data_IF_442846856141
#
_entry.id   IF_442846856141
#
_cell.length_a   1.000
_cell.length_b   1.000
_cell.length_c   1.000
_cell.angle_alpha   90.00
_cell.angle_beta   90.00
_cell.angle_gamma   90.00
#
_symmetry.space_group_name_H-M   'P 1'
#
loop_
_entity.id
_entity.type
_entity.pdbx_description
1 polymer ?
#
# COMPACT_ATOMS: atom_id res chain seq x y z
N UNK A 1 3.93 4.38 8.09
CA UNK A 1 5.04 5.74 8.61
C UNK A 1 5.72 6.00 7.69
N UNK A 2 6.64 4.99 7.43
CA UNK A 2 7.94 4.55 6.20
C UNK A 2 7.16 4.65 5.00
N UNK A 3 6.10 3.79 4.90
CA UNK A 3 5.51 3.53 3.81
C UNK A 3 5.05 4.76 2.86
N UNK A 4 4.38 5.57 3.91
CA UNK A 4 3.52 6.78 3.49
C UNK A 4 4.30 7.75 2.94
N UNK A 5 5.32 7.80 3.27
CA UNK A 5 6.64 8.80 3.02
C UNK A 5 7.09 8.10 1.65
N UNK A 6 7.46 6.85 1.70
CA UNK A 6 8.09 6.53 0.03
C UNK A 6 7.09 6.72 -0.86
N UNK A 7 5.49 6.62 -0.65
CA UNK A 7 4.16 6.37 -1.87
C UNK A 7 4.44 8.01 -1.92
N UNK A 8 4.36 9.41 -0.91
CA UNK A 8 4.52 10.61 -1.09
C UNK A 8 5.66 11.04 -2.31
N UNK A 9 7.05 10.14 -1.97
CA UNK A 9 8.59 10.59 -2.90
C UNK A 9 8.06 9.95 -4.21
N UNK A 10 7.64 8.81 -3.97
CA UNK A 10 7.19 8.38 -5.34
C UNK A 10 6.12 9.42 -6.10
N UNK A 11 5.53 9.54 -5.73
CA UNK A 11 4.32 10.63 -6.60
C UNK A 11 5.18 11.85 -6.97
N UNK A 12 5.99 12.48 -5.88
CA UNK A 12 6.75 13.57 -6.33
C UNK A 12 7.79 13.26 -7.68
N UNK A 13 8.25 11.68 -8.13
CA UNK A 13 9.17 11.56 -8.72
C UNK A 13 8.64 10.99 -10.22
N UNK A 14 7.73 10.19 -10.26
CA UNK A 14 6.36 9.88 -11.03
C UNK A 14 5.39 10.70 -11.43
N UNK A 15 5.19 12.09 -10.93
CA UNK A 15 4.36 12.97 -11.10
C UNK A 15 3.02 12.71 -11.21
N UNK A 16 2.36 11.68 -10.11
CA UNK A 16 1.50 11.37 -10.18
C UNK A 16 0.03 12.65 -9.57
N UNK A 17 -0.95 12.44 -9.65
CA UNK A 17 -2.10 13.02 -9.61
C UNK A 17 -2.09 13.09 -7.91
N UNK A 18 -3.18 13.61 -7.26
CA UNK A 18 -3.13 13.61 -6.04
C UNK A 18 -4.38 12.24 -5.61
N UNK A 19 -5.47 11.93 -6.76
CA UNK A 19 -6.42 10.78 -6.55
C UNK A 19 -5.38 9.94 -6.84
N UNK A 20 -4.09 9.65 -7.97
CA UNK A 20 -3.77 8.36 -7.75
C UNK A 20 -2.71 8.22 -6.30
N UNK A 21 -2.60 9.07 -5.76
CA UNK A 21 -1.49 9.10 -4.81
C UNK A 21 -2.42 8.56 -3.74
N UNK A 22 -3.87 8.81 -3.44
CA UNK A 22 -4.81 9.02 -2.49
C UNK A 22 -5.53 7.26 -3.21
N UNK A 23 -5.12 6.77 -3.94
CA UNK A 23 -5.67 5.25 -4.61
C UNK A 23 -4.87 4.23 -3.96
N UNK A 24 -3.16 5.17 -4.23
CA UNK A 24 -2.26 4.10 -3.63
C UNK A 24 -2.34 3.89 -1.69
N UNK A 25 -2.28 5.12 -0.95
CA UNK A 25 -2.72 5.34 0.27
C UNK A 25 -3.90 4.36 0.49
N UNK A 26 -4.93 4.26 0.18
CA UNK A 26 -5.89 3.76 0.69
C UNK A 26 -5.87 2.24 0.52
N UNK A 27 -5.21 2.29 -0.73
CA UNK A 27 -4.90 0.35 -1.42
C UNK A 27 -3.72 -0.14 -0.08
N UNK A 28 -2.62 0.41 0.10
CA UNK A 28 -1.55 0.18 1.34
C UNK A 28 -2.50 0.06 2.78
N UNK A 29 -3.05 0.97 3.09
CA UNK A 29 -4.32 1.20 4.09
C UNK A 29 -5.06 0.22 4.38
N UNK A 30 -5.80 -0.36 3.58
CA UNK A 30 -6.77 -1.28 3.20
C UNK A 30 -5.77 -3.15 3.32
N UNK A 31 -4.47 -3.12 2.57
CA UNK A 31 -3.88 -4.24 3.01
C UNK A 31 -3.30 -4.29 4.46
N UNK A 32 -3.26 -3.03 4.85
CA UNK A 32 -2.24 -3.09 6.44
C UNK A 32 -3.65 -3.74 7.68
N UNK A 33 -4.38 -3.24 7.23
CA UNK A 33 -5.48 -2.99 8.19
C UNK A 33 -6.20 -4.64 7.97
N UNK A 34 -6.73 -5.12 6.59
CA UNK A 34 -6.21 -6.54 6.45
C UNK A 34 -5.63 -7.26 6.82
N UNK A 35 -4.05 -7.09 6.79
CA UNK A 35 -3.23 -7.92 7.04
C UNK A 35 -3.41 -8.24 8.76
N UNK A 36 -3.36 -6.77 9.26
CA UNK A 36 -4.24 -7.45 10.64
C UNK A 36 -4.96 -7.91 12.01
N UNK A 37 -6.48 -8.20 10.38
CA UNK A 37 -7.86 -8.91 10.52
C UNK A 37 -7.17 -10.01 10.24
N UNK A 38 -6.73 -10.13 8.85
CA UNK A 38 -6.50 -12.04 8.11
C UNK A 38 -4.87 -11.99 8.63
N UNK A 39 -4.60 -12.55 9.58
CA UNK A 39 -3.41 -13.05 10.12
C UNK A 39 -2.78 -14.24 9.83
N UNK A 40 -3.85 -14.78 8.35
CA UNK A 40 -4.13 -16.28 8.53
C UNK A 40 -4.28 -16.85 7.23
N UNK A 41 -3.96 -16.00 6.15
CA UNK A 41 -3.16 -16.50 4.61
C UNK A 41 -1.49 -15.97 4.20
N UNK A 42 -0.55 -16.93 5.28
CA UNK A 42 0.61 -17.21 4.86
C UNK A 42 -0.22 -18.52 4.52
N UNK A 43 0.07 -18.98 2.87
CA UNK A 43 -0.20 -20.19 2.61
C UNK A 43 -1.30 -20.14 1.54
N UNK A 44 -0.33 -19.82 0.10
CA UNK A 44 -0.14 -20.13 -1.31
C UNK A 44 0.72 -20.34 -2.13
N UNK A 45 1.64 -21.75 -1.52
CA UNK A 45 2.80 -22.25 -1.78
C UNK A 45 3.28 -21.71 -3.06
N UNK A 46 4.27 -21.82 -2.90
CA UNK A 46 5.41 -21.83 -4.45
C UNK A 46 4.60 -23.39 -5.56
N UNK A 47 4.46 -22.54 -6.74
CA UNK A 47 4.80 -23.72 -7.86
C UNK A 47 3.82 -22.70 -8.84
#
# INVERSE_FOLDING_TARGET
PIIDKIDTLLAVHYQFTQEELDFIINYDIKFRMGKSLFNEEDNDDEE
#
